data_IF_702460328635
#
_entry.id   IF_702460328635
#
_cell.length_a   1.000
_cell.length_b   1.000
_cell.length_c   1.000
_cell.angle_alpha   90.00
_cell.angle_beta   90.00
_cell.angle_gamma   90.00
#
_symmetry.space_group_name_H-M   'P 1'
#
loop_
_entity.id
_entity.type
_entity.pdbx_description
1 polymer ?
#
# COMPACT_ATOMS: atom_id res chain seq x y z
N UNK A 1 29.77 -28.02 36.83
CA UNK A 1 29.65 -28.60 35.77
C UNK A 1 28.18 -28.40 34.76
N UNK A 2 28.73 -27.25 33.87
CA UNK A 2 27.49 -26.90 33.09
C UNK A 2 28.22 -27.26 31.90
N UNK A 3 26.36 -27.85 31.36
CA UNK A 3 25.80 -28.65 30.25
C UNK A 3 26.42 -28.06 29.05
N UNK A 4 27.09 -29.11 28.15
CA UNK A 4 27.72 -28.62 26.55
C UNK A 4 26.79 -28.67 25.57
N UNK A 5 25.94 -28.56 25.70
CA UNK A 5 24.87 -28.84 24.70
C UNK A 5 24.20 -27.68 24.15
N UNK A 6 24.83 -26.34 24.97
CA UNK A 6 24.19 -25.17 24.09
C UNK A 6 25.37 -24.19 23.37
N UNK A 7 26.15 -24.96 22.39
CA UNK A 7 27.44 -23.99 22.06
C UNK A 7 27.50 -23.88 20.44
N UNK A 8 26.63 -24.75 20.10
CA UNK A 8 26.39 -24.35 18.56
C UNK A 8 24.61 -23.37 18.01
N UNK A 9 25.03 -22.55 16.93
CA UNK A 9 24.18 -22.17 16.24
C UNK A 9 23.95 -20.61 16.66
N UNK A 10 25.31 -20.59 16.71
CA UNK A 10 25.76 -18.44 16.58
C UNK A 10 25.85 -18.39 14.67
N UNK A 11 25.28 -18.99 13.54
CA UNK A 11 25.39 -18.72 12.48
C UNK A 11 24.76 -17.48 12.45
N UNK A 12 25.36 -16.31 12.20
CA UNK A 12 25.33 -15.17 11.62
C UNK A 12 25.09 -15.26 9.57
N UNK A 13 24.29 -15.40 9.41
CA UNK A 13 23.93 -15.03 7.60
C UNK A 13 23.88 -13.78 7.57
N UNK A 14 25.24 -12.48 7.46
CA UNK A 14 25.09 -11.78 6.63
C UNK A 14 25.18 -11.99 5.42
N UNK A 15 24.20 -11.57 4.28
CA UNK A 15 24.93 -10.99 2.90
C UNK A 15 24.80 -9.57 2.63
N UNK A 16 25.68 -9.28 2.77
CA UNK A 16 25.84 -7.69 2.49
C UNK A 16 25.92 -7.57 0.86
N UNK A 17 24.78 -7.77 0.06
CA UNK A 17 25.06 -7.03 -1.35
C UNK A 17 25.43 -6.23 -2.12
N UNK A 18 26.98 -6.03 -2.06
CA UNK A 18 27.51 -4.74 -3.20
C UNK A 18 26.95 -4.47 -4.39
N UNK A 19 25.89 -3.55 -4.57
CA UNK A 19 26.15 -2.76 -5.62
C UNK A 19 27.07 -1.50 -6.01
N UNK A 20 27.92 -2.14 -7.38
CA UNK A 20 28.48 -0.51 -7.17
C UNK A 20 28.60 -0.47 -8.62
N UNK A 21 28.27 0.85 -8.86
CA UNK A 21 28.64 2.09 -10.00
C UNK A 21 27.56 2.79 -10.24
N UNK A 22 27.78 4.09 -9.75
CA UNK A 22 27.61 5.22 -10.42
C UNK A 22 27.19 5.89 -11.58
N UNK A 23 26.20 6.82 -11.35
CA UNK A 23 26.96 8.13 -12.19
C UNK A 23 25.36 9.35 -12.04
N UNK A 24 25.78 10.54 -11.64
CA UNK A 24 25.05 11.65 -11.75
C UNK A 24 24.93 12.26 -12.78
N UNK A 25 23.55 13.04 -12.60
CA UNK A 25 22.90 14.06 -13.89
C UNK A 25 21.68 14.14 -13.89
N UNK A 26 21.38 15.23 -12.92
CA UNK A 26 20.69 16.57 -13.22
C UNK A 26 19.73 16.85 -14.32
N UNK A 27 18.77 17.13 -14.39
CA UNK A 27 18.34 18.09 -14.59
C UNK A 27 17.48 18.27 -16.51
N UNK A 28 16.28 18.31 -17.23
CA UNK A 28 15.32 19.75 -17.15
C UNK A 28 14.06 18.43 -17.55
N UNK A 29 12.80 19.62 -17.45
CA UNK A 29 11.45 19.77 -17.75
C UNK A 29 11.12 19.62 -19.32
N UNK A 30 9.63 19.66 -19.32
CA UNK A 30 9.20 18.81 -21.02
C UNK A 30 8.92 20.42 -21.49
N UNK A 31 8.22 19.55 -22.89
CA UNK A 31 7.57 21.13 -23.66
C UNK A 31 6.99 20.01 -25.44
N UNK A 32 6.44 20.55 -26.35
CA UNK A 32 4.50 19.82 -26.25
C UNK A 32 4.70 19.56 -27.79
N UNK A 33 3.71 18.17 -27.77
CA UNK A 33 2.75 18.39 -29.01
C UNK A 33 2.56 19.47 -30.30
N UNK A 34 2.75 18.41 -31.22
CA UNK A 34 1.89 18.96 -33.13
C UNK A 34 0.65 17.94 -33.47
N UNK A 35 -0.34 18.01 -33.10
CA UNK A 35 -1.74 17.66 -33.57
C UNK A 35 -1.71 17.23 -35.54
N UNK A 36 -2.13 16.13 -35.74
CA UNK A 36 -2.99 16.00 -36.87
C UNK A 36 -2.72 16.47 -37.92
N UNK A 37 -2.46 15.35 -39.19
CA UNK A 37 -3.17 15.93 -40.47
C UNK A 37 -3.69 14.36 -41.00
N UNK A 38 -5.53 14.80 -40.75
CA UNK A 38 -5.96 13.64 -41.91
C UNK A 38 -6.19 14.03 -43.10
N UNK A 39 -5.80 13.77 -44.13
CA UNK A 39 -6.58 13.92 -45.21
C UNK A 39 -6.57 12.39 -46.26
N UNK A 40 -7.76 12.07 -47.16
CA UNK A 40 -8.14 11.06 -47.63
C UNK A 40 -7.56 10.99 -49.33
N UNK A 41 -6.96 9.45 -49.55
CA UNK A 41 -7.33 9.03 -50.32
C UNK A 41 -7.38 7.41 -50.50
N UNK A 42 -8.51 6.59 -51.10
CA UNK A 42 -8.85 5.65 -51.88
C UNK A 42 -9.65 5.89 -53.09
N UNK A 43 -8.79 5.18 -54.29
CA UNK A 43 -9.49 3.57 -54.39
C UNK A 43 -8.52 2.87 -55.02
N UNK A 44 -8.52 1.63 -54.47
CA UNK A 44 -9.00 0.36 -55.25
C UNK A 44 -7.73 -0.51 -55.89
N UNK A 45 -7.92 -1.39 -55.47
CA UNK A 45 -7.51 -2.78 -56.80
C UNK A 45 -7.23 -3.92 -56.05
N UNK A 46 -7.64 -5.20 -56.54
CA UNK A 46 -8.00 -6.57 -55.45
C UNK A 46 -6.80 -7.44 -55.89
N UNK A 47 -7.20 -8.49 -54.93
CA UNK A 47 -6.32 -9.84 -54.93
C UNK A 47 -4.99 -10.32 -54.24
N UNK A 48 -5.31 -10.82 -53.10
CA UNK A 48 -4.89 -12.21 -52.63
C UNK A 48 -3.58 -12.47 -52.44
N UNK A 49 -3.11 -12.66 -51.40
CA UNK A 49 -2.26 -13.51 -51.02
C UNK A 49 -2.48 -13.99 -49.67
N UNK A 50 -1.80 -14.98 -49.09
CA UNK A 50 -2.21 -15.97 -47.68
C UNK A 50 -0.90 -15.45 -46.97
N UNK A 51 -1.28 -15.10 -45.43
CA UNK A 51 -0.60 -15.66 -44.44
C UNK A 51 -1.36 -14.91 -42.89
N UNK A 52 -1.17 -16.16 -41.82
CA UNK A 52 -2.31 -15.90 -40.83
C UNK A 52 -1.13 -15.24 -39.86
N UNK A 53 -1.26 -14.94 -38.84
CA UNK A 53 -1.11 -14.06 -37.39
C UNK A 53 -0.47 -12.64 -37.37
N UNK A 54 -1.53 -11.54 -36.91
CA UNK A 54 -0.75 -11.15 -35.50
C UNK A 54 -2.18 -10.72 -34.30
N UNK A 55 -2.28 -12.08 -33.62
CA UNK A 55 -2.68 -11.59 -32.11
C UNK A 55 -1.92 -10.42 -31.84
N UNK A 56 -2.60 -9.25 -31.71
CA UNK A 56 -1.35 -7.74 -30.78
C UNK A 56 -1.93 -8.93 -29.41
N UNK A 57 -0.89 -9.41 -28.74
CA UNK A 57 -0.83 -9.60 -27.34
C UNK A 57 -1.45 -8.52 -26.46
N UNK A 58 -1.80 -8.79 -26.34
CA UNK A 58 -2.94 -7.57 -24.97
C UNK A 58 -2.06 -8.05 -23.89
N UNK A 59 -1.67 -7.18 -23.07
CA UNK A 59 -0.23 -7.22 -22.08
C UNK A 59 -1.28 -8.13 -20.90
N UNK A 60 -0.70 -8.69 -20.65
CA UNK A 60 -0.82 -9.90 -19.46
C UNK A 60 -1.46 -9.12 -18.46
N UNK A 61 -2.81 -9.16 -18.87
CA UNK A 61 -4.07 -8.52 -17.48
C UNK A 61 -3.79 -9.45 -16.37
N UNK A 62 -3.29 -9.20 -15.31
CA UNK A 62 -2.84 -10.05 -13.74
C UNK A 62 -4.78 -10.54 -13.64
N UNK A 63 -5.02 -12.18 -13.48
CA UNK A 63 -5.92 -12.63 -13.22
C UNK A 63 -6.44 -12.12 -12.11
N UNK A 64 -7.61 -12.07 -12.09
CA UNK A 64 -8.76 -11.24 -10.83
C UNK A 64 -8.20 -12.52 -9.61
N UNK A 65 -7.99 -13.33 -9.26
CA UNK A 65 -7.56 -14.21 -8.46
C UNK A 65 -6.01 -13.20 -7.92
N UNK A 66 -5.10 -13.10 -8.60
CA UNK A 66 -3.78 -11.72 -8.13
C UNK A 66 -4.04 -10.83 -7.75
N UNK A 67 -5.01 -10.69 -8.29
CA UNK A 67 -5.54 -9.44 -7.54
C UNK A 67 -6.16 -9.42 -6.06
N UNK A 68 -7.12 -10.54 -6.23
CA UNK A 68 -7.37 -10.83 -4.96
C UNK A 68 -6.49 -10.83 -3.48
N UNK A 69 -5.69 -11.69 -3.80
CA UNK A 69 -4.44 -12.56 -2.71
C UNK A 69 -3.85 -11.14 -2.70
N UNK A 70 -3.84 -9.91 -3.14
CA UNK A 70 -2.89 -8.68 -2.82
C UNK A 70 -3.64 -8.12 -1.63
N UNK A 71 -5.24 -7.80 -2.66
CA UNK A 71 -6.04 -7.32 -1.94
C UNK A 71 -6.82 -7.47 0.04
N UNK A 72 -6.41 -9.29 0.14
CA UNK A 72 -6.55 -9.61 0.94
C UNK A 72 -5.32 -9.31 2.03
N UNK A 73 -4.28 -9.37 1.08
CA UNK A 73 -2.71 -9.09 2.05
C UNK A 73 -3.54 -7.21 3.06
N UNK A 74 -3.40 -6.15 1.62
CA UNK A 74 -3.99 -5.06 2.15
C UNK A 74 -5.44 -5.46 3.38
N UNK A 75 -5.84 -5.54 3.47
CA UNK A 75 -6.86 -5.52 4.11
C UNK A 75 -6.52 -6.11 5.38
N UNK A 76 -5.68 -6.92 5.68
CA UNK A 76 -5.24 -7.72 6.85
C UNK A 76 -3.97 -6.47 7.84
N UNK A 77 -3.64 -5.73 6.45
CA UNK A 77 -3.18 -4.97 7.12
C UNK A 77 -3.49 -3.45 7.95
N UNK A 78 -4.86 -3.17 7.06
CA UNK A 78 -5.65 -2.34 8.20
C UNK A 78 -6.37 -2.78 9.01
N UNK A 79 -6.39 -4.00 8.99
CA UNK A 79 -7.02 -4.70 10.53
C UNK A 79 -6.19 -4.62 11.27
N UNK A 80 -4.75 -4.56 11.08
CA UNK A 80 -3.86 -4.63 11.88
C UNK A 80 -3.53 -3.32 12.51
N UNK A 81 -4.09 -2.17 11.35
CA UNK A 81 -3.89 -1.06 12.05
C UNK A 81 -5.07 -0.28 13.11
N UNK A 82 -6.20 -1.07 12.65
CA UNK A 82 -7.36 -0.54 13.35
C UNK A 82 -7.35 -1.42 14.65
N UNK A 83 -6.57 -2.57 15.15
CA UNK A 83 -6.36 -3.23 16.06
C UNK A 83 -5.16 -2.49 17.03
N UNK A 84 -4.54 -1.58 16.64
CA UNK A 84 -3.59 -1.15 17.32
C UNK A 84 -3.94 0.60 17.71
N UNK A 85 -4.68 1.32 16.80
CA UNK A 85 -5.49 2.05 17.09
C UNK A 85 -6.52 2.21 18.29
N UNK A 86 -6.96 0.95 18.33
CA UNK A 86 -7.88 0.72 19.72
C UNK A 86 -7.37 0.72 21.16
N UNK A 87 -5.88 -0.27 21.15
CA UNK A 87 -4.80 -0.06 21.69
C UNK A 87 -4.42 1.26 22.29
N UNK A 88 -4.21 2.31 20.88
CA UNK A 88 -3.83 3.59 21.25
C UNK A 88 -4.69 4.61 22.07
N UNK A 89 -6.51 4.05 21.84
CA UNK A 89 -7.05 4.70 22.92
C UNK A 89 -6.83 4.58 24.05
N UNK A 90 -6.98 3.71 24.50
CA UNK A 90 -6.62 3.03 25.69
C UNK A 90 -5.95 3.33 26.01
N UNK A 91 -3.85 4.08 25.90
CA UNK A 91 -3.21 4.19 26.13
C UNK A 91 -3.27 5.65 26.55
N UNK A 92 -4.21 6.23 25.42
CA UNK A 92 -4.15 7.73 25.35
C UNK A 92 -4.95 8.24 26.79
N UNK A 93 -5.98 7.68 27.28
CA UNK A 93 -6.99 7.72 28.29
C UNK A 93 -6.01 7.54 29.81
N UNK A 94 -5.15 6.33 29.40
CA UNK A 94 -4.57 6.30 31.17
C UNK A 94 -3.41 7.53 30.88
N UNK A 95 -2.77 7.46 29.83
CA UNK A 95 -1.73 8.65 30.18
C UNK A 95 -2.36 10.53 30.52
N UNK A 96 -4.05 10.35 29.67
CA UNK A 96 -4.38 11.60 30.07
C UNK A 96 -5.00 12.03 31.51
N UNK A 97 -5.10 10.75 31.87
CA UNK A 97 -5.13 10.96 33.53
C UNK A 97 -3.68 11.21 34.17
N UNK A 98 -2.69 10.31 33.97
CA UNK A 98 -1.61 10.48 34.92
C UNK A 98 -0.95 12.08 34.90
N UNK A 99 -1.54 12.57 33.39
CA UNK A 99 -0.72 14.08 33.06
C UNK A 99 -1.78 15.23 33.68
N UNK A 100 -3.01 14.91 33.49
CA UNK A 100 -3.56 15.78 35.20
C UNK A 100 -3.39 15.70 36.29
N UNK A 101 -3.16 14.37 36.96
CA UNK A 101 -2.83 14.32 38.22
C UNK A 101 -1.35 14.78 38.70
N UNK A 102 -0.55 14.47 37.65
CA UNK A 102 0.93 14.61 38.10
C UNK A 102 1.36 16.49 37.83
N UNK A 103 0.83 16.81 36.74
CA UNK A 103 1.34 17.80 36.41
C UNK A 103 0.51 19.10 36.46
N UNK A 104 -0.82 18.84 36.65
CA UNK A 104 -2.22 19.67 37.12
C UNK A 104 -2.18 21.09 35.77
N UNK A 105 -1.06 21.05 34.80
CA UNK A 105 -1.25 22.39 33.61
C UNK A 105 -2.10 22.29 32.86
N UNK A 106 -3.24 22.90 32.32
CA UNK A 106 -4.22 22.41 31.52
C UNK A 106 -3.87 22.80 29.67
N UNK A 107 -2.41 23.27 29.71
CA UNK A 107 -2.18 23.35 28.57
C UNK A 107 -1.75 21.60 28.22
N UNK A 108 -1.38 20.91 28.83
CA UNK A 108 -1.17 19.16 28.81
C UNK A 108 -2.15 18.79 28.22
N UNK A 109 -3.14 19.24 29.24
CA UNK A 109 -4.26 18.46 29.30
C UNK A 109 -5.27 18.84 27.74
N UNK A 110 -5.07 20.28 26.93
CA UNK A 110 -5.96 20.18 26.14
C UNK A 110 -5.08 19.71 25.05
N UNK A 111 -3.55 19.65 24.93
CA UNK A 111 -3.11 18.95 23.82
C UNK A 111 -3.56 17.26 24.08
N UNK A 112 -3.14 16.69 25.16
CA UNK A 112 -3.59 15.16 24.71
C UNK A 112 -5.02 15.03 25.02
N UNK A 113 -6.11 15.82 25.06
CA UNK A 113 -7.27 15.40 24.62
C UNK A 113 -7.79 15.59 23.19
N UNK A 114 -6.42 16.48 22.16
CA UNK A 114 -6.65 16.91 20.75
C UNK A 114 -5.83 15.44 20.20
N UNK A 115 -5.22 14.61 21.11
CA UNK A 115 -4.35 13.95 20.53
C UNK A 115 -5.61 12.42 20.30
N UNK A 116 -6.08 12.71 22.03
CA UNK A 116 -7.11 11.68 22.06
C UNK A 116 -7.86 11.84 20.59
N UNK A 117 -9.13 13.45 20.52
CA UNK A 117 -9.84 13.19 19.42
C UNK A 117 -9.27 13.18 18.22
N UNK A 118 -8.05 12.92 17.91
CA UNK A 118 -7.41 12.36 16.82
C UNK A 118 -7.69 11.33 16.54
N UNK A 119 -7.07 10.63 17.72
CA UNK A 119 -6.99 9.15 17.78
C UNK A 119 -8.14 8.02 17.30
N UNK A 120 -9.42 8.64 18.11
CA UNK A 120 -10.89 8.37 17.91
C UNK A 120 -11.55 8.68 16.85
N UNK A 121 -11.27 9.80 16.22
CA UNK A 121 -11.73 10.13 14.65
C UNK A 121 -10.89 9.17 14.11
N UNK A 122 -9.58 8.87 14.07
CA UNK A 122 -8.91 7.80 12.96
C UNK A 122 -9.55 6.62 13.37
N UNK A 123 -9.75 6.05 14.63
CA UNK A 123 -10.32 4.65 14.64
C UNK A 123 -11.55 4.41 13.85
N UNK A 124 -12.73 5.86 14.31
CA UNK A 124 -14.02 5.76 12.97
C UNK A 124 -13.42 5.83 11.63
N UNK A 125 -12.74 6.17 10.94
CA UNK A 125 -12.45 6.55 9.80
C UNK A 125 -11.54 5.06 9.23
N UNK A 126 -11.02 4.36 10.20
CA UNK A 126 -10.53 2.82 9.78
C UNK A 126 -11.28 2.08 9.39
N UNK A 127 -12.01 1.94 10.58
CA UNK A 127 -13.28 0.70 10.52
C UNK A 127 -14.10 0.91 9.66
N UNK A 128 -14.65 2.39 9.07
CA UNK A 128 -15.37 2.58 7.73
C UNK A 128 -14.86 2.22 6.62
N UNK A 129 -12.98 2.53 6.42
CA UNK A 129 -12.45 2.28 5.31
C UNK A 129 -12.59 0.42 5.29
N UNK A 130 -12.27 -0.40 6.48
CA UNK A 130 -12.39 -2.03 6.41
C UNK A 130 -13.35 -2.02 5.75
N UNK A 131 -14.78 -1.29 6.40
CA UNK A 131 -16.02 -2.09 5.69
C UNK A 131 -16.23 -2.05 4.01
N UNK A 132 -15.66 -0.58 4.13
CA UNK A 132 -15.87 -0.40 2.43
C UNK A 132 -14.54 -1.35 1.47
N UNK A 133 -13.27 -1.66 1.61
CA UNK A 133 -12.78 -2.70 1.18
C UNK A 133 -12.95 -3.80 1.38
N UNK A 134 -13.93 -4.14 2.43
CA UNK A 134 -14.21 -6.08 2.85
C UNK A 134 -15.50 -5.88 1.20
N UNK A 135 -16.28 -4.97 1.03
CA UNK A 135 -17.24 -5.08 0.50
C UNK A 135 -16.51 -5.43 -0.78
N UNK A 136 -15.47 -4.35 -1.10
CA UNK A 136 -14.94 -4.16 -2.84
C UNK A 136 -14.25 -5.69 -2.98
N UNK A 137 -13.70 -6.38 -1.75
CA UNK A 137 -13.24 -8.03 -2.18
C UNK A 137 -14.09 -9.03 -2.18
N UNK A 138 -15.36 -8.45 -1.86
CA UNK A 138 -16.54 -9.62 -2.39
C UNK A 138 -16.89 -9.48 -3.33
N UNK A 139 -17.04 -8.08 -4.20
CA UNK A 139 -16.98 -7.82 -5.67
C UNK A 139 -15.93 -8.30 -6.27
N UNK A 140 -14.69 -8.28 -6.01
CA UNK A 140 -13.58 -8.94 -6.84
C UNK A 140 -13.68 -10.54 -6.89
N UNK A 141 -13.93 -11.54 -5.61
CA UNK A 141 -14.27 -12.49 -5.46
C UNK A 141 -15.71 -13.07 -6.31
N UNK A 142 -16.59 -12.10 -6.85
CA UNK A 142 -17.96 -12.59 -7.26
C UNK A 142 -18.70 -12.92 -6.36
N UNK A 143 -19.01 -12.78 -5.31
CA UNK A 143 -19.44 -13.17 -3.62
C UNK A 143 -20.48 -11.70 -2.89
N UNK A 144 -20.32 -10.74 -3.98
CA UNK A 144 -20.73 -9.80 -3.66
C UNK A 144 -22.82 -10.10 -3.88
#
# INVERSE_FOLDING_TARGET
MGDPRNVAHAKKVTQEKQHKAKAAQKTRAPQPARKAQIEQTKPAATEQSAAPKQEAEKPPQPSDSAQLEKSHAVLSKLKELEFHSRGNIEKLAELSLTIEEELKQKAFAEAIGAVYAAQDAFQSKIVKLIEDYETECARLSGSA
#
